data_IF_780791302855
#
_entry.id   IF_780791302855
#
_cell.length_a   1.000
_cell.length_b   1.000
_cell.length_c   1.000
_cell.angle_alpha   90.00
_cell.angle_beta   90.00
_cell.angle_gamma   90.00
#
_symmetry.space_group_name_H-M   'P 1'
#
loop_
_entity.id
_entity.type
_entity.pdbx_description
1 polymer ?
#
# COMPACT_ATOMS: atom_id res chain seq x y z
N UNK A 1 -3.01 21.79 -5.02
CA UNK A 1 -2.62 20.61 -4.17
C UNK A 1 -1.69 19.32 -5.03
N UNK A 2 -0.92 19.35 -4.42
CA UNK A 2 -0.49 17.84 -5.67
C UNK A 2 -1.52 17.01 -6.16
N UNK A 3 -2.47 16.42 -4.85
CA UNK A 3 -3.27 15.09 -5.86
C UNK A 3 -4.26 15.45 -6.58
N UNK A 4 -4.48 17.04 -6.47
CA UNK A 4 -5.49 17.40 -8.07
C UNK A 4 -4.45 17.25 -9.20
N UNK A 5 -3.34 17.41 -9.40
CA UNK A 5 -2.59 17.80 -10.37
C UNK A 5 -2.09 15.97 -10.58
N UNK A 6 -2.08 14.61 -9.88
CA UNK A 6 -1.94 13.26 -10.21
C UNK A 6 -3.26 13.34 -10.84
N UNK A 7 -4.61 13.36 -10.43
CA UNK A 7 -5.74 13.22 -10.71
C UNK A 7 -5.94 13.39 -12.33
N UNK A 8 -5.20 15.12 -12.40
CA UNK A 8 -5.68 15.50 -13.97
C UNK A 8 -4.41 14.77 -14.99
N UNK A 9 -4.00 14.76 -13.71
CA UNK A 9 -2.68 13.78 -15.08
C UNK A 9 -2.82 12.04 -15.53
N UNK A 10 -3.87 12.11 -14.76
CA UNK A 10 -3.85 10.53 -15.02
C UNK A 10 -5.52 10.44 -16.03
N UNK A 11 -5.81 11.65 -16.01
CA UNK A 11 -7.01 11.97 -16.89
C UNK A 11 -6.75 11.83 -17.96
N UNK A 12 -5.70 12.82 -18.00
CA UNK A 12 -4.90 13.53 -19.26
C UNK A 12 -4.40 12.23 -20.18
N UNK A 13 -3.78 11.62 -19.51
CA UNK A 13 -2.98 10.38 -19.68
C UNK A 13 -4.17 9.58 -20.53
N UNK A 14 -5.19 9.06 -19.43
CA UNK A 14 -6.46 8.51 -20.11
C UNK A 14 -6.98 8.89 -21.63
N UNK A 15 -7.31 10.44 -21.63
CA UNK A 15 -7.66 10.88 -22.88
C UNK A 15 -6.71 10.94 -23.76
N UNK A 16 -5.65 11.44 -23.89
CA UNK A 16 -4.26 10.63 -24.72
C UNK A 16 -4.26 9.36 -25.13
N UNK A 17 -4.52 8.25 -24.16
CA UNK A 17 -4.30 6.79 -25.08
C UNK A 17 -5.67 6.53 -25.69
N UNK A 18 -6.37 7.28 -25.44
CA UNK A 18 -8.44 6.87 -25.95
C UNK A 18 -7.95 7.77 -27.39
N UNK A 19 -7.71 8.83 -27.50
CA UNK A 19 -7.38 9.39 -29.04
C UNK A 19 -6.27 9.25 -30.02
N UNK A 20 -4.95 9.16 -28.93
CA UNK A 20 -3.93 8.37 -29.78
C UNK A 20 -3.58 6.74 -30.33
N UNK A 21 -4.52 6.51 -29.89
CA UNK A 21 -4.56 4.63 -29.70
C UNK A 21 -3.26 3.74 -29.53
N UNK A 22 -2.73 3.11 -30.67
CA UNK A 22 -1.37 2.27 -30.85
C UNK A 22 -0.22 2.94 -30.19
N UNK A 23 -0.42 4.61 -31.09
CA UNK A 23 0.94 5.29 -30.96
C UNK A 23 1.09 6.10 -29.40
N UNK A 24 0.57 5.88 -28.90
CA UNK A 24 0.52 6.52 -27.42
C UNK A 24 1.11 5.14 -26.53
N UNK A 25 1.50 4.18 -27.57
CA UNK A 25 2.32 3.32 -26.64
C UNK A 25 4.05 3.88 -26.71
N UNK A 26 4.16 4.71 -27.50
CA UNK A 26 5.95 5.04 -27.21
C UNK A 26 5.66 6.05 -25.91
N UNK A 27 4.95 6.45 -25.69
CA UNK A 27 4.79 7.29 -24.27
C UNK A 27 5.48 6.14 -23.05
N UNK A 28 4.88 4.55 -23.21
CA UNK A 28 5.34 3.33 -22.06
C UNK A 28 6.77 3.89 -21.56
N UNK A 29 7.62 3.98 -22.32
CA UNK A 29 9.06 4.15 -21.13
C UNK A 29 9.00 5.11 -20.43
N UNK A 30 8.40 6.72 -20.84
CA UNK A 30 8.65 7.77 -19.14
C UNK A 30 7.90 7.10 -18.37
N UNK A 31 6.15 6.32 -18.74
CA UNK A 31 5.92 5.82 -17.39
C UNK A 31 6.44 4.58 -16.48
N UNK A 32 7.16 3.88 -16.94
CA UNK A 32 7.66 2.89 -16.51
C UNK A 32 9.12 3.56 -16.11
N UNK A 33 9.78 4.52 -16.16
CA UNK A 33 11.11 5.51 -15.02
C UNK A 33 10.36 5.76 -14.70
N UNK A 34 8.84 6.38 -14.13
CA UNK A 34 8.48 6.61 -13.14
C UNK A 34 8.46 5.74 -12.24
N UNK A 35 7.22 4.64 -12.42
CA UNK A 35 7.16 2.91 -11.43
C UNK A 35 8.59 2.77 -11.15
N UNK A 36 9.28 2.48 -11.81
CA UNK A 36 10.83 2.35 -11.89
C UNK A 36 11.49 2.58 -10.60
N UNK A 37 11.96 3.86 -10.57
CA UNK A 37 12.34 5.04 -9.56
C UNK A 37 11.59 4.86 -8.30
N UNK A 38 9.80 4.55 -8.29
CA UNK A 38 9.34 4.36 -7.33
C UNK A 38 9.41 3.04 -6.50
N UNK A 39 9.08 2.06 -7.35
CA UNK A 39 9.74 0.55 -6.80
C UNK A 39 11.18 0.47 -6.40
N UNK A 40 11.72 1.28 -6.57
CA UNK A 40 13.48 1.21 -6.37
C UNK A 40 13.59 1.97 -5.07
N UNK A 41 12.84 3.08 -4.77
CA UNK A 41 12.81 3.51 -3.17
C UNK A 41 11.98 2.93 -2.49
N UNK A 42 11.13 2.08 -2.57
CA UNK A 42 10.09 1.15 -1.85
C UNK A 42 11.16 0.71 -0.74
N UNK A 43 11.95 -0.29 -0.96
CA UNK A 43 13.00 -1.09 -0.05
C UNK A 43 13.72 -0.49 0.64
N UNK A 44 14.17 0.70 0.28
CA UNK A 44 14.93 1.54 1.49
C UNK A 44 14.26 2.07 2.29
N UNK A 45 13.37 2.38 2.06
CA UNK A 45 12.22 3.41 2.74
C UNK A 45 12.01 2.79 3.58
N UNK A 46 10.98 0.91 3.56
CA UNK A 46 10.46 0.59 3.94
C UNK A 46 11.59 0.14 5.48
N UNK A 47 12.98 -0.38 4.97
CA UNK A 47 14.22 -0.89 5.96
C UNK A 47 14.15 0.35 6.81
N UNK A 48 14.49 1.62 6.40
CA UNK A 48 15.17 2.49 7.42
C UNK A 48 14.02 3.34 7.55
N UNK A 49 12.76 3.50 7.43
CA UNK A 49 11.80 3.81 8.52
C UNK A 49 11.22 3.13 9.39
N UNK A 50 10.92 1.97 9.01
CA UNK A 50 10.67 0.73 10.42
C UNK A 50 11.99 0.46 11.57
N UNK A 51 13.04 0.66 10.87
CA UNK A 51 14.83 0.48 11.81
C UNK A 51 14.64 1.77 12.82
N UNK A 52 14.35 2.82 11.95
CA UNK A 52 14.74 4.34 13.07
C UNK A 52 13.51 4.34 14.17
N UNK A 53 12.33 3.87 13.54
CA UNK A 53 11.17 4.25 14.13
C UNK A 53 10.98 3.39 15.52
N UNK A 54 11.51 1.71 15.46
CA UNK A 54 11.57 1.26 16.38
C UNK A 54 12.80 1.16 17.35
N UNK A 55 13.85 1.87 16.55
CA UNK A 55 15.57 2.29 17.19
C UNK A 55 15.18 3.54 18.54
N UNK A 56 14.05 4.23 17.59
CA UNK A 56 13.98 5.74 18.56
C UNK A 56 12.87 5.00 19.58
N UNK A 57 12.54 4.45 20.03
CA UNK A 57 10.82 3.73 21.00
C UNK A 57 12.26 3.64 22.23
N UNK A 58 11.41 4.09 23.84
CA UNK A 58 12.42 4.46 25.13
C UNK A 58 11.68 3.12 25.84
N UNK A 59 10.69 2.22 25.18
CA UNK A 59 10.21 1.17 26.21
C UNK A 59 9.85 0.00 25.06
N UNK A 60 10.62 -0.85 24.85
CA UNK A 60 10.62 -1.87 24.02
C UNK A 60 9.33 -2.77 24.34
N UNK A 61 8.94 -3.19 26.31
CA UNK A 61 7.84 -4.30 26.69
C UNK A 61 6.27 -3.39 26.29
N UNK A 62 6.44 -2.48 26.51
CA UNK A 62 5.25 -1.76 25.92
C UNK A 62 4.75 -1.95 24.26
N UNK A 63 5.71 -1.68 23.41
CA UNK A 63 5.76 -1.82 22.17
C UNK A 63 5.33 -3.15 21.87
N UNK A 64 6.00 -4.33 22.69
CA UNK A 64 5.41 -5.61 22.13
C UNK A 64 4.02 -6.28 22.64
N UNK A 65 3.57 -5.41 23.78
CA UNK A 65 2.50 -5.48 24.27
C UNK A 65 1.31 -4.98 22.78
N UNK A 66 1.84 -4.11 21.91
CA UNK A 66 0.73 -3.09 21.28
C UNK A 66 0.79 -3.51 20.22
N UNK A 67 2.07 -4.25 19.70
CA UNK A 67 2.54 -4.77 18.17
C UNK A 67 1.27 -5.81 18.36
N UNK A 68 1.37 -7.15 19.34
CA UNK A 68 0.65 -8.19 19.35
C UNK A 68 -0.48 -7.51 19.25
N UNK A 69 -1.22 -6.80 19.89
CA UNK A 69 -2.69 -6.60 19.58
C UNK A 69 -3.20 -6.04 18.41
N UNK A 70 -2.59 -5.24 18.17
CA UNK A 70 -2.47 -4.29 16.95
C UNK A 70 -2.24 -5.08 15.67
N UNK A 71 -1.73 -6.38 15.69
CA UNK A 71 -1.62 -6.98 14.52
C UNK A 71 -3.11 -8.45 14.64
N UNK A 72 -2.91 -8.44 15.79
CA UNK A 72 -4.51 -9.87 16.05
C UNK A 72 -5.31 -8.59 15.33
N UNK A 73 -5.90 -7.35 16.10
CA UNK A 73 -6.78 -6.69 15.14
C UNK A 73 -6.61 -6.72 13.36
N UNK A 74 -5.50 -6.14 13.07
CA UNK A 74 -5.47 -6.23 11.94
C UNK A 74 -5.80 -7.47 11.15
N UNK A 75 -5.46 -9.13 11.68
CA UNK A 75 -5.73 -9.54 11.13
C UNK A 75 -7.22 -10.40 11.19
N UNK A 76 -7.64 -10.27 12.17
CA UNK A 76 -9.30 -10.21 12.12
C UNK A 76 -10.20 -9.08 11.49
N UNK A 77 -9.38 -7.77 11.10
CA UNK A 77 -10.18 -6.97 10.47
C UNK A 77 -10.18 -7.00 8.59
N UNK A 78 -8.79 -7.60 8.82
CA UNK A 78 -8.57 -7.73 7.05
C UNK A 78 -9.48 -9.00 6.57
N UNK A 79 -9.56 -10.20 7.77
CA UNK A 79 -10.13 -11.38 7.27
C UNK A 79 -11.71 -11.11 6.89
N UNK A 80 -12.16 -10.56 7.69
CA UNK A 80 -13.66 -9.67 7.79
C UNK A 80 -13.56 -9.11 6.65
N UNK A 81 -12.72 -7.90 6.23
CA UNK A 81 -13.04 -7.12 5.01
C UNK A 81 -12.65 -8.51 3.87
N UNK A 82 -11.79 -9.04 3.24
CA UNK A 82 -11.51 -10.49 2.47
C UNK A 82 -12.63 -10.96 2.30
N UNK A 83 -13.31 -11.59 3.32
CA UNK A 83 -14.46 -12.99 3.53
C UNK A 83 -15.31 -11.76 2.55
N UNK A 84 -15.96 -10.51 3.09
CA UNK A 84 -16.86 -9.20 2.94
C UNK A 84 -17.13 -9.31 1.39
N UNK A 85 -15.69 -9.19 0.68
CA UNK A 85 -15.54 -8.51 -0.57
C UNK A 85 -15.57 -9.69 -1.48
N UNK A 86 -14.62 -11.07 -1.30
CA UNK A 86 -14.87 -12.09 -2.03
C UNK A 86 -17.01 -12.17 -1.84
N UNK A 87 -17.79 -12.18 -1.20
CA UNK A 87 -19.11 -12.53 -1.06
C UNK A 87 -20.03 -11.50 -1.95
N UNK A 88 -19.18 -10.46 -1.93
CA UNK A 88 -19.86 -9.15 -3.14
C UNK A 88 -19.16 -9.81 -4.79
N UNK A 89 -18.20 -10.24 -4.76
CA UNK A 89 -17.43 -10.03 -5.77
C UNK A 89 -18.33 -11.94 -6.33
N UNK A 90 -18.62 -12.60 -5.80
CA UNK A 90 -19.47 -13.98 -6.13
C UNK A 90 -20.93 -13.23 -6.86
N UNK A 91 -21.67 -12.62 -5.93
CA UNK A 91 -22.51 -11.55 -6.42
C UNK A 91 -22.63 -10.78 -7.59
N UNK A 92 -21.60 -10.08 -7.48
CA UNK A 92 -21.37 -9.21 -9.03
C UNK A 92 -20.01 -9.14 -9.76
N UNK A 93 -20.38 -9.78 -10.68
CA UNK A 93 -19.04 -10.04 -11.43
C UNK A 93 -18.80 -9.02 -11.89
N UNK A 94 -17.23 -8.25 -11.69
CA UNK A 94 -16.43 -6.87 -12.27
C UNK A 94 -16.13 -7.68 -13.40
N UNK A 95 -15.45 -8.71 -14.23
CA UNK A 95 -15.56 -8.94 -15.41
C UNK A 95 -16.73 -9.86 -16.19
N UNK A 96 -17.22 -9.53 -16.85
CA UNK A 96 -17.72 -10.09 -17.97
C UNK A 96 -17.35 -11.38 -18.92
N UNK A 97 -15.94 -10.63 -19.57
CA UNK A 97 -15.17 -11.40 -20.45
C UNK A 97 -14.11 -12.37 -19.34
N UNK A 98 -14.61 -13.80 -19.61
CA UNK A 98 -13.71 -14.86 -18.93
C UNK A 98 -12.14 -14.34 -19.97
N UNK A 99 -11.13 -13.49 -19.72
CA UNK A 99 -9.59 -14.16 -20.03
C UNK A 99 -9.87 -15.48 -19.75
N UNK A 100 -9.83 -16.68 -20.35
CA UNK A 100 -9.66 -18.16 -19.97
C UNK A 100 -7.69 -17.69 -19.64
N UNK A 101 -7.78 -17.49 -18.05
CA UNK A 101 -5.98 -17.72 -17.91
C UNK A 101 -5.84 -19.48 -18.30
N UNK A 102 -4.88 -19.80 -18.74
CA UNK A 102 -4.30 -20.91 -19.31
C UNK A 102 -3.95 -20.98 -17.14
N UNK A 103 -4.72 -21.98 -16.59
CA UNK A 103 -4.05 -22.02 -15.30
C UNK A 103 -3.06 -23.07 -15.94
N UNK A 104 -1.45 -22.07 -15.64
CA UNK A 104 -0.44 -22.96 -15.19
C UNK A 104 -0.37 -23.66 -14.16
N UNK A 105 -0.17 -24.86 -14.46
CA UNK A 105 -0.10 -26.25 -13.17
C UNK A 105 0.33 -25.35 -12.16
N UNK A 106 -0.12 -25.05 -10.88
CA UNK A 106 0.33 -24.17 -9.70
C UNK A 106 0.67 -25.38 -8.87
N UNK A 107 1.60 -25.78 -8.89
CA UNK A 107 2.31 -26.82 -8.10
C UNK A 107 1.72 -26.85 -6.69
N UNK A 108 1.45 -27.77 -5.96
CA UNK A 108 0.89 -27.99 -4.46
C UNK A 108 1.77 -27.60 -3.49
N UNK A 109 2.51 -26.28 -2.99
CA UNK A 109 3.28 -25.91 -2.72
C UNK A 109 2.31 -26.23 -0.89
N UNK A 110 3.09 -27.06 -0.19
CA UNK A 110 2.75 -27.17 1.14
C UNK A 110 2.72 -25.78 1.78
N UNK A 111 1.50 -25.55 2.39
CA UNK A 111 1.57 -24.18 3.38
C UNK A 111 2.50 -24.22 4.43
N UNK A 112 3.18 -25.06 4.83
CA UNK A 112 4.16 -25.17 5.72
C UNK A 112 5.22 -24.37 5.06
N UNK A 113 5.71 -24.86 3.50
CA UNK A 113 6.35 -23.88 2.71
C UNK A 113 6.59 -22.64 2.58
N UNK A 114 5.07 -22.81 1.96
CA UNK A 114 4.76 -21.41 1.40
C UNK A 114 4.97 -20.12 2.83
N UNK A 115 4.37 -20.31 4.10
CA UNK A 115 4.43 -19.60 5.55
C UNK A 115 5.89 -18.94 5.41
N UNK A 116 7.09 -19.99 5.20
CA UNK A 116 8.35 -19.85 5.68
C UNK A 116 8.96 -19.45 4.53
N UNK A 117 8.74 -19.48 3.44
CA UNK A 117 9.19 -18.76 2.39
C UNK A 117 8.69 -17.24 1.93
N UNK A 118 7.30 -16.71 3.04
CA UNK A 118 6.56 -15.46 3.10
C UNK A 118 7.40 -14.60 4.42
N UNK A 119 7.85 -15.59 5.19
CA UNK A 119 8.12 -14.47 6.33
C UNK A 119 9.62 -14.59 6.47
N UNK A 120 10.84 -15.76 5.93
CA UNK A 120 11.90 -15.53 5.83
C UNK A 120 12.57 -15.63 4.17
N UNK A 121 13.85 -15.33 4.10
CA UNK A 121 14.61 -15.39 2.68
C UNK A 121 16.05 -16.20 2.93
N UNK A 122 16.33 -16.99 2.51
CA UNK A 122 17.70 -17.94 2.12
C UNK A 122 18.89 -17.12 2.19
N UNK A 123 19.02 -15.63 1.52
CA UNK A 123 19.78 -14.93 1.49
C UNK A 123 19.64 -13.92 1.66
N UNK A 124 20.83 -12.78 2.16
CA UNK A 124 20.65 -11.43 2.73
C UNK A 124 20.34 -10.31 1.79
N UNK A 125 21.05 -10.67 0.60
CA UNK A 125 20.74 -10.20 -1.07
C UNK A 125 18.89 -9.92 -1.69
N UNK A 126 18.27 -11.47 -0.89
CA UNK A 126 17.50 -11.70 -1.47
C UNK A 126 16.14 -10.87 -0.75
N UNK A 127 17.27 -10.18 0.60
CA UNK A 127 15.94 -9.55 1.40
C UNK A 127 15.63 -8.31 0.97
N UNK A 128 16.38 -7.66 0.26
CA UNK A 128 15.99 -6.19 -1.07
C UNK A 128 15.19 -6.74 -2.17
N UNK A 129 14.90 -7.53 -2.46
CA UNK A 129 13.96 -7.74 -3.73
C UNK A 129 12.50 -7.37 -2.89
N UNK A 130 11.87 -6.60 -3.83
CA UNK A 130 10.25 -6.06 -3.40
C UNK A 130 9.37 -7.14 -3.48
N UNK A 131 9.60 -8.39 -3.89
CA UNK A 131 8.81 -9.67 -3.89
C UNK A 131 9.06 -10.06 -2.55
N UNK A 132 9.50 -9.75 -1.63
CA UNK A 132 10.08 -10.26 -0.33
C UNK A 132 9.83 -8.78 0.72
N UNK A 133 8.86 -8.30 0.86
CA UNK A 133 8.60 -7.25 1.76
C UNK A 133 8.45 -7.41 2.82
N UNK A 134 7.61 -8.57 3.18
CA UNK A 134 7.75 -9.13 4.83
C UNK A 134 8.60 -9.53 5.38
N UNK A 135 8.85 -10.82 4.99
CA UNK A 135 10.53 -10.62 5.19
C UNK A 135 11.67 -9.24 5.82
N UNK A 136 11.43 -8.46 4.87
CA UNK A 136 12.57 -6.96 4.88
C UNK A 136 11.50 -6.54 5.87
N UNK A 137 10.14 -5.98 6.26
CA UNK A 137 10.02 -5.62 7.56
C UNK A 137 10.31 -6.27 8.63
N UNK A 138 10.06 -8.20 8.76
CA UNK A 138 10.07 -8.81 9.94
C UNK A 138 12.00 -8.18 10.44
N UNK A 139 12.82 -7.96 9.35
CA UNK A 139 14.39 -7.93 9.21
C UNK A 139 14.41 -6.51 9.86
N UNK A 140 13.92 -5.33 9.53
CA UNK A 140 13.93 -4.20 9.88
C UNK A 140 13.48 -4.11 11.25
N UNK A 141 12.47 -4.80 11.75
CA UNK A 141 12.15 -4.23 13.04
C UNK A 141 12.89 -5.37 13.97
N UNK A 142 13.77 -6.70 13.40
CA UNK A 142 14.56 -6.39 14.60
C UNK A 142 15.79 -6.20 14.47
N UNK A 143 16.46 -5.19 13.01
CA UNK A 143 17.70 -4.35 13.22
C UNK A 143 17.30 -3.28 14.29
N UNK A 144 15.79 -2.75 14.08
CA UNK A 144 15.41 -1.54 14.98
C UNK A 144 15.52 -2.15 16.64
N UNK A 145 15.12 -3.00 17.14
CA UNK A 145 15.61 -4.14 18.18
C UNK A 145 16.41 -3.94 18.68
N UNK A 146 17.48 -4.27 18.07
CA UNK A 146 19.03 -4.42 17.80
C UNK A 146 19.59 -3.35 18.14
N UNK A 147 19.14 -2.26 17.67
CA UNK A 147 19.68 -0.67 17.26
C UNK A 147 19.28 -0.37 19.26
N UNK A 148 18.18 -0.79 19.28
CA UNK A 148 17.63 -0.39 20.36
C UNK A 148 18.42 -0.48 21.80
N UNK A 149 18.39 -1.72 21.93
CA UNK A 149 19.53 -2.41 22.86
C UNK A 149 20.53 -1.82 23.12
N UNK A 150 21.01 -1.68 21.98
CA UNK A 150 22.86 -1.39 22.74
C UNK A 150 22.74 0.59 22.75
N UNK A 151 21.62 1.20 22.49
CA UNK A 151 21.55 2.48 23.14
C UNK A 151 22.53 3.25 23.05
N UNK A 152 22.87 3.54 22.06
CA UNK A 152 23.79 4.26 21.05
C UNK A 152 23.01 5.67 20.37
N UNK A 153 22.69 6.77 21.21
CA UNK A 153 21.81 7.27 20.34
C UNK A 153 22.41 8.15 18.98
N UNK A 154 23.92 8.04 18.49
CA UNK A 154 24.52 8.07 17.21
C UNK A 154 23.69 7.41 16.32
N UNK A 155 23.77 6.08 16.44
CA UNK A 155 23.34 5.16 15.36
C UNK A 155 21.71 5.32 15.53
N UNK A 156 20.84 5.57 16.44
CA UNK A 156 19.50 5.43 16.38
C UNK A 156 19.09 7.03 15.66
N UNK A 157 19.89 8.04 15.92
CA UNK A 157 20.11 9.61 14.93
C UNK A 157 20.10 9.34 13.81
N UNK A 158 21.66 8.49 13.41
CA UNK A 158 21.87 8.19 12.13
C UNK A 158 20.63 7.74 11.08
N UNK A 159 20.08 6.78 11.63
CA UNK A 159 19.29 5.47 10.86
C UNK A 159 17.96 6.79 10.76
N UNK A 160 17.58 7.63 11.60
CA UNK A 160 16.59 8.65 11.63
C UNK A 160 16.87 9.74 10.02
N UNK A 161 17.84 10.10 10.13
CA UNK A 161 18.68 11.17 9.14
C UNK A 161 18.42 10.41 7.83
N UNK A 162 19.08 9.14 7.83
CA UNK A 162 18.76 7.86 6.42
C UNK A 162 17.59 8.14 6.37
N UNK A 163 16.34 7.81 7.42
CA UNK A 163 15.13 7.83 6.77
C UNK A 163 14.55 9.13 6.25
N UNK A 164 15.21 10.26 6.77
CA UNK A 164 14.86 11.56 6.45
C UNK A 164 15.40 12.26 4.71
N UNK A 165 16.17 11.52 4.98
CA UNK A 165 16.82 11.59 3.13
C UNK A 165 16.28 10.83 2.43
N UNK A 166 16.18 9.41 2.34
CA UNK A 166 15.32 8.42 1.40
C UNK A 166 13.73 9.14 1.00
N UNK A 167 13.20 9.74 2.63
CA UNK A 167 11.90 10.27 2.14
C UNK A 167 11.65 11.39 1.24
N UNK A 168 13.12 12.22 1.74
CA UNK A 168 13.50 13.66 0.68
C UNK A 168 13.59 13.14 -0.76
N UNK A 169 14.16 11.53 -1.26
CA UNK A 169 14.18 11.38 -2.47
C UNK A 169 13.27 10.85 -3.62
N UNK A 170 12.08 10.83 -2.19
CA UNK A 170 10.53 10.52 -2.54
C UNK A 170 9.74 11.73 -2.82
N UNK A 171 10.36 12.50 -2.51
CA UNK A 171 9.51 13.77 -2.23
C UNK A 171 10.48 14.48 -4.36
N UNK A 172 10.83 14.31 -4.39
CA UNK A 172 12.05 14.51 -5.84
C UNK A 172 11.54 13.82 -6.79
N UNK A 173 11.06 12.61 -6.81
CA UNK A 173 10.58 11.56 -7.63
C UNK A 173 9.24 11.94 -7.73
N UNK A 174 8.33 12.65 -6.74
CA UNK A 174 6.99 12.75 -7.03
C UNK A 174 6.97 14.59 -7.64
N UNK A 175 7.81 14.97 -7.97
CA UNK A 175 7.94 16.19 -9.08
C UNK A 175 7.93 15.57 -10.75
N UNK A 176 8.40 14.04 -10.53
CA UNK A 176 7.90 13.99 -11.53
C UNK A 176 7.23 13.10 -12.55
N UNK A 177 6.19 12.69 -10.97
CA UNK A 177 4.75 11.84 -10.87
C UNK A 177 3.84 12.29 -12.09
N UNK A 178 3.16 13.89 -11.90
CA UNK A 178 2.36 14.07 -13.06
C UNK A 178 2.33 13.71 -14.89
N UNK A 179 3.63 13.86 -14.70
CA UNK A 179 4.49 12.89 -16.71
C UNK A 179 4.31 11.59 -16.40
N UNK A 180 5.07 11.04 -14.77
CA UNK A 180 4.93 9.79 -15.23
C UNK A 180 3.57 8.58 -15.09
N UNK A 181 2.69 9.33 -14.66
CA UNK A 181 1.30 8.89 -14.12
C UNK A 181 0.21 9.21 -15.99
N UNK A 182 0.58 10.41 -16.40
CA UNK A 182 0.01 10.56 -17.39
C UNK A 182 0.54 9.67 -18.65
N UNK A 183 1.77 9.66 -18.78
CA UNK A 183 2.28 8.47 -20.10
C UNK A 183 2.21 7.04 -19.12
N UNK A 184 1.79 6.90 -18.47
CA UNK A 184 1.33 5.48 -17.82
C UNK A 184 0.27 4.78 -18.41
N UNK A 185 -0.71 5.81 -17.61
CA UNK A 185 -2.05 5.60 -18.49
C UNK A 185 -2.42 5.77 -19.72
N UNK A 186 -1.61 6.74 -20.62
CA UNK A 186 -1.77 6.90 -22.10
C UNK A 186 -1.24 5.31 -22.79
N UNK A 187 -0.29 4.87 -22.21
CA UNK A 187 0.22 3.61 -22.66
C UNK A 187 -0.50 2.19 -22.28
N UNK A 188 -1.27 2.52 -20.93
CA UNK A 188 -1.67 1.52 -20.38
C UNK A 188 -3.25 1.03 -21.27
N UNK A 189 -3.68 2.44 -21.87
CA UNK A 189 -5.03 2.54 -22.68
C UNK A 189 -4.66 1.97 -23.60
N UNK A 190 -3.47 1.99 -24.16
CA UNK A 190 -3.05 2.21 -26.14
C UNK A 190 -2.93 0.42 -25.71
N UNK A 191 -2.19 -0.32 -25.04
CA UNK A 191 -1.75 -1.54 -24.94
C UNK A 191 -2.81 -2.46 -24.67
N UNK A 192 -3.84 -1.80 -24.21
CA UNK A 192 -5.09 -2.90 -23.55
C UNK A 192 -6.43 -2.66 -23.93
N UNK A 193 -6.91 -1.68 -24.24
CA UNK A 193 -7.62 -0.90 -25.28
C UNK A 193 -8.90 -0.49 -24.25
N UNK A 194 -9.87 -0.11 -24.58
CA UNK A 194 -11.16 0.80 -23.70
C UNK A 194 -11.74 -0.42 -23.04
N UNK A 195 -12.10 -1.78 -23.39
CA UNK A 195 -12.75 -2.75 -22.92
C UNK A 195 -12.45 -2.74 -21.52
N UNK A 196 -11.04 -2.84 -21.40
CA UNK A 196 -10.66 -3.11 -20.49
C UNK A 196 -10.42 -2.35 -19.01
N UNK A 197 -10.44 -1.28 -19.30
CA UNK A 197 -10.59 0.21 -18.57
C UNK A 197 -12.07 -0.02 -18.02
N UNK A 198 -13.35 -0.64 -18.86
CA UNK A 198 -14.90 -0.66 -18.96
C UNK A 198 -14.50 -1.49 -17.44
N UNK A 199 -13.69 -2.68 -17.72
CA UNK A 199 -13.86 -3.69 -16.19
C UNK A 199 -12.94 -3.46 -15.33
N UNK A 200 -12.15 -2.78 -15.28
CA UNK A 200 -11.24 -2.01 -14.08
C UNK A 200 -12.58 -0.85 -13.65
N UNK A 201 -12.66 0.15 -14.20
CA UNK A 201 -13.54 1.24 -13.87
C UNK A 201 -14.78 0.39 -12.76
N UNK A 202 -15.49 -0.28 -13.28
CA UNK A 202 -16.48 -1.40 -13.22
C UNK A 202 -16.20 -2.19 -11.73
N UNK A 203 -15.28 -2.52 -11.31
CA UNK A 203 -14.33 -3.33 -10.21
C UNK A 203 -13.99 -1.89 -9.22
N UNK A 204 -13.51 -1.24 -9.81
CA UNK A 204 -12.98 0.33 -8.80
C UNK A 204 -14.38 0.81 -8.07
N UNK A 205 -15.51 1.08 -9.04
CA UNK A 205 -16.43 1.86 -8.25
C UNK A 205 -17.17 0.23 -7.14
N UNK A 206 -17.21 -1.07 -7.64
CA UNK A 206 -17.13 -1.97 -6.87
C UNK A 206 -16.59 -2.16 -5.57
N UNK A 207 -15.47 -1.95 -5.25
CA UNK A 207 -14.52 -1.68 -4.29
C UNK A 207 -14.63 -0.40 -3.83
N UNK A 208 -15.28 0.58 -4.10
CA UNK A 208 -14.78 2.10 -3.33
C UNK A 208 -16.16 2.18 -2.64
N UNK A 209 -17.64 1.47 -3.17
CA UNK A 209 -18.50 0.54 -2.42
C UNK A 209 -18.47 -0.25 -1.35
N UNK A 210 -18.06 -1.10 -1.82
CA UNK A 210 -17.73 -2.28 -0.50
C UNK A 210 -17.06 -1.45 0.66
N UNK A 211 -15.43 -0.62 0.22
CA UNK A 211 -15.02 -0.13 1.38
C UNK A 211 -15.58 0.78 2.19
N UNK A 212 -16.28 1.90 1.28
CA UNK A 212 -17.39 2.73 2.35
C UNK A 212 -18.59 2.22 3.33
N UNK A 213 -18.73 0.86 2.88
CA UNK A 213 -20.15 0.70 3.37
C UNK A 213 -19.13 -0.73 4.50
N UNK A 214 -18.22 -1.00 4.24
CA UNK A 214 -17.38 -1.76 5.41
C UNK A 214 -16.58 -0.70 6.20
N UNK A 215 -15.91 0.16 6.07
CA UNK A 215 -16.02 1.64 6.84
C UNK A 215 -17.13 2.03 7.81
N UNK A 216 -18.59 1.68 7.34
CA UNK A 216 -19.53 2.66 8.14
C UNK A 216 -19.56 1.92 8.85
N UNK A 217 -20.03 0.22 8.33
CA UNK A 217 -20.71 -0.43 9.37
C UNK A 217 -19.50 -1.06 10.41
N UNK A 218 -18.54 -1.86 9.84
CA UNK A 218 -17.55 -2.50 10.89
C UNK A 218 -17.07 -1.65 11.88
N UNK A 219 -16.68 0.03 11.07
CA UNK A 219 -16.06 0.67 12.40
C UNK A 219 -16.85 1.34 13.38
N UNK A 220 -18.11 1.56 12.62
CA UNK A 220 -19.07 1.30 14.25
C UNK A 220 -19.59 0.56 14.64
N UNK A 221 -19.35 -0.66 14.47
CA UNK A 221 -19.56 -1.60 14.91
C UNK A 221 -18.32 -1.56 16.16
N UNK A 222 -17.09 -1.29 16.13
CA UNK A 222 -15.71 -1.44 16.76
C UNK A 222 -15.79 -0.19 17.39
N UNK A 223 -16.42 0.85 16.88
CA UNK A 223 -16.61 1.80 18.25
C UNK A 223 -17.66 1.57 19.14
N UNK A 224 -18.78 1.03 18.80
CA UNK A 224 -19.58 0.46 19.60
C UNK A 224 -19.09 -0.67 20.63
N UNK A 225 -18.50 -1.56 20.35
CA UNK A 225 -17.60 -2.67 21.16
C UNK A 225 -16.77 -1.80 22.42
N UNK A 226 -16.24 -0.58 21.51
CA UNK A 226 -15.17 0.11 22.60
C UNK A 226 -15.64 0.70 23.92
N UNK A 227 -16.81 1.29 23.51
CA UNK A 227 -17.34 2.49 24.58
C UNK A 227 -19.27 2.68 24.47
N UNK A 228 -19.49 1.66 23.89
CA UNK A 228 -21.30 1.67 23.52
C UNK A 228 -21.30 3.08 22.60
N UNK A 229 -22.41 3.62 22.79
CA UNK A 229 -22.74 4.80 22.41
C UNK A 229 -22.04 6.32 22.14
N UNK A 230 -21.01 6.33 23.50
CA UNK A 230 -20.22 7.41 23.66
C UNK A 230 -18.84 7.06 22.44
N UNK A 231 -18.39 5.43 22.67
CA UNK A 231 -17.44 5.27 21.56
C UNK A 231 -17.67 5.50 20.16
N UNK A 232 -18.98 5.34 19.55
CA UNK A 232 -19.51 5.89 18.47
C UNK A 232 -19.47 7.35 18.74
N UNK A 233 -19.41 8.51 18.78
CA UNK A 233 -20.23 9.38 18.86
C UNK A 233 -18.63 10.03 19.14
N UNK A 234 -17.63 9.23 20.00
CA UNK A 234 -16.11 9.95 20.20
C UNK A 234 -15.26 9.70 18.58
N UNK A 235 -15.67 8.00 17.97
CA UNK A 235 -15.13 8.25 17.02
C UNK A 235 -15.58 8.89 15.64
N UNK A 236 -16.74 9.61 15.45
CA UNK A 236 -17.06 10.29 13.96
C UNK A 236 -16.60 11.74 14.63
N UNK A 237 -16.46 12.00 15.37
CA UNK A 237 -16.13 13.13 15.93
C UNK A 237 -14.48 13.40 15.73
N UNK A 238 -14.26 12.48 16.57
CA UNK A 238 -11.78 12.49 15.62
C UNK A 238 -11.91 12.37 14.81
N UNK A 239 -12.79 11.64 13.63
CA UNK A 239 -12.29 10.98 12.55
C UNK A 239 -11.87 12.07 11.35
N UNK A 240 -13.16 13.03 11.28
CA UNK A 240 -13.32 13.65 10.18
C UNK A 240 -12.30 14.56 10.45
N UNK A 241 -11.15 15.34 11.57
CA UNK A 241 -10.31 15.82 10.97
C UNK A 241 -8.71 15.17 10.54
N UNK A 242 -8.79 13.69 11.13
CA UNK A 242 -7.93 12.80 11.03
C UNK A 242 -8.15 12.48 8.81
N UNK A 243 -9.33 11.98 8.60
CA UNK A 243 -9.54 12.17 7.55
C UNK A 243 -8.99 13.38 6.51
N UNK A 244 -9.52 14.55 6.97
CA UNK A 244 -8.82 15.71 5.87
C UNK A 244 -7.85 16.27 6.52
N UNK A 245 -6.71 15.77 7.29
CA UNK A 245 -5.37 15.59 7.38
C UNK A 245 -4.95 14.75 6.45
N UNK A 246 -5.34 13.50 6.72
CA UNK A 246 -4.57 12.76 5.26
C UNK A 246 -4.92 12.38 4.14
N UNK A 247 -5.50 12.80 3.76
CA UNK A 247 -6.56 13.56 2.57
C UNK A 247 -5.53 14.64 1.76
N UNK A 248 -5.41 16.10 2.72
CA UNK A 248 -4.69 17.17 2.23
C UNK A 248 -3.32 16.62 2.36
N UNK A 249 -2.77 15.82 3.40
CA UNK A 249 -0.84 15.41 3.32
C UNK A 249 -0.74 14.38 2.33
N UNK A 250 -1.95 13.64 2.08
CA UNK A 250 -1.97 12.35 1.18
C UNK A 250 -1.03 11.15 2.02
N UNK A 251 -0.84 11.32 3.25
CA UNK A 251 -0.41 10.27 4.45
C UNK A 251 -1.24 9.44 5.09
N UNK A 252 -0.82 8.73 4.92
CA UNK A 252 -1.43 7.78 6.32
C UNK A 252 -0.97 7.84 7.67
N UNK A 253 0.15 8.68 7.80
CA UNK A 253 1.18 8.90 8.96
C UNK A 253 0.31 10.41 9.94
N UNK A 254 -0.78 10.89 9.12
CA UNK A 254 -0.44 12.74 9.56
C UNK A 254 -1.78 12.53 10.22
#
# INVERSE_FOLDING_TARGET
SSSIILIISSLMGCLIGFIFKDKAVVLKPFGDIFLNLMYTIVVPLVFFTISSSIANMTNLKKLGKILRYTFLIFVITSSIAAIMMLIVLKFINPVNDIISLEFTNIEKVSIAKQIVSSLTVSNFINLFDRSNMLPLIIFSSLFGIATSTIKSSSISKNLEDISKIILGIVKIIMYYAPIGICCYFASMIAEYGSSLLGSYLKATIIYYIVSILYFLIFYTIYAYISDRKNGIKRFYKNIIPSLATSLSTQSSLA
#
